data_IF_741680347427
#
_entry.id   IF_741680347427
#
_cell.length_a   1.000
_cell.length_b   1.000
_cell.length_c   1.000
_cell.angle_alpha   90.00
_cell.angle_beta   90.00
_cell.angle_gamma   90.00
#
_symmetry.space_group_name_H-M   'P 1'
#
loop_
_entity.id
_entity.type
_entity.pdbx_description
1 polymer ?
#
# COMPACT_ATOMS: atom_id res chain seq x y z
N UNK A 1 -0.38 59.62 28.77
CA UNK A 1 1.06 60.24 29.52
C UNK A 1 2.08 60.32 28.45
N UNK A 2 2.48 61.44 28.19
CA UNK A 2 3.83 61.45 26.88
C UNK A 2 4.47 60.83 26.51
N UNK A 3 3.74 61.73 24.84
CA UNK A 3 5.09 61.29 23.80
C UNK A 3 6.43 62.20 24.07
N UNK A 4 7.12 61.06 23.07
CA UNK A 4 8.42 61.09 22.54
C UNK A 4 9.89 61.60 23.38
N UNK A 5 11.01 61.28 23.36
CA UNK A 5 12.26 61.54 22.86
C UNK A 5 13.05 60.32 22.39
N UNK A 6 14.11 59.64 21.97
CA UNK A 6 15.15 60.80 20.62
C UNK A 6 15.62 59.97 19.84
N UNK A 7 15.51 60.34 18.92
CA UNK A 7 17.34 60.30 18.16
C UNK A 7 18.49 59.46 17.53
N UNK A 8 18.61 59.38 15.68
CA UNK A 8 19.01 58.36 14.94
C UNK A 8 20.98 57.85 15.53
N UNK A 9 21.50 57.38 15.00
CA UNK A 9 22.17 57.26 13.93
C UNK A 9 22.37 56.43 13.18
N UNK A 10 23.33 56.71 12.16
CA UNK A 10 23.57 55.86 10.57
C UNK A 10 24.43 54.85 11.08
N UNK A 11 24.37 53.77 10.12
CA UNK A 11 25.53 52.81 9.93
C UNK A 11 25.40 52.18 8.68
N UNK A 12 25.97 53.27 7.45
CA UNK A 12 25.98 52.50 6.31
C UNK A 12 26.91 51.41 6.14
N UNK A 13 26.43 50.68 5.22
CA UNK A 13 27.36 49.81 4.41
C UNK A 13 28.63 48.92 4.70
N UNK A 14 28.48 47.28 5.33
CA UNK A 14 29.69 46.35 4.98
C UNK A 14 28.55 45.76 3.79
N UNK A 15 29.46 45.61 2.93
CA UNK A 15 29.10 44.60 1.20
C UNK A 15 29.47 43.62 1.74
N UNK A 16 29.22 42.08 1.46
CA UNK A 16 29.72 40.95 1.11
C UNK A 16 30.77 40.10 1.71
N UNK A 17 29.54 39.13 2.10
CA UNK A 17 30.30 37.25 1.64
C UNK A 17 29.14 36.83 2.14
N UNK A 18 28.29 36.04 0.65
CA UNK A 18 29.18 34.77 0.37
C UNK A 18 28.41 33.20 1.09
N UNK A 19 27.41 33.17 1.63
CA UNK A 19 27.02 31.80 0.94
C UNK A 19 25.52 31.90 0.76
N UNK A 20 25.22 31.81 0.02
CA UNK A 20 23.87 30.77 -0.82
C UNK A 20 24.53 29.79 0.11
N UNK A 21 23.75 29.36 1.52
CA UNK A 21 23.03 28.04 1.77
C UNK A 21 22.38 27.68 0.91
N UNK A 22 22.60 26.79 -0.50
CA UNK A 22 21.57 26.01 -0.83
C UNK A 22 20.96 25.13 0.18
N UNK A 23 19.78 25.46 0.78
CA UNK A 23 19.25 24.34 1.53
C UNK A 23 19.48 23.34 0.62
N UNK A 24 20.03 22.68 0.55
CA UNK A 24 19.62 21.17 0.15
C UNK A 24 18.69 20.80 0.80
N UNK A 25 17.08 20.92 0.03
CA UNK A 25 15.85 20.19 0.36
C UNK A 25 16.46 18.60 0.04
N UNK A 26 16.82 18.51 0.70
CA UNK A 26 17.25 16.97 1.44
C UNK A 26 15.36 16.47 1.29
N UNK A 27 15.31 15.80 -0.13
CA UNK A 27 13.70 15.72 -0.50
C UNK A 27 13.80 14.25 0.57
N UNK A 28 12.98 14.29 1.67
CA UNK A 28 12.65 13.06 2.71
C UNK A 28 11.74 12.38 1.59
N UNK A 29 12.24 11.28 0.67
CA UNK A 29 11.47 10.41 -0.12
C UNK A 29 10.68 9.46 1.12
N UNK A 30 9.66 10.03 1.56
CA UNK A 30 9.03 8.85 1.99
C UNK A 30 8.77 7.78 1.77
N UNK A 31 9.57 6.74 2.03
CA UNK A 31 9.65 5.06 1.45
C UNK A 31 8.22 4.57 2.50
N UNK A 32 7.53 5.07 3.06
CA UNK A 32 6.96 4.58 3.81
C UNK A 32 5.10 4.50 2.60
N UNK A 33 5.26 5.95 1.74
CA UNK A 33 3.76 6.18 1.03
C UNK A 33 5.07 6.01 -0.57
N UNK A 34 3.61 5.81 -1.04
CA UNK A 34 3.75 5.19 -2.70
C UNK A 34 3.51 6.88 -3.58
N UNK A 35 4.82 7.28 -4.46
CA UNK A 35 4.69 7.97 -5.40
C UNK A 35 4.21 7.68 -6.71
N UNK A 36 3.06 7.41 -7.09
CA UNK A 36 3.76 7.28 -8.53
C UNK A 36 2.44 7.96 -10.05
N UNK A 37 3.09 8.10 -10.70
CA UNK A 37 2.02 8.23 -11.57
C UNK A 37 0.89 7.55 -12.26
N UNK A 38 -0.21 7.95 -12.18
CA UNK A 38 -1.06 7.50 -12.52
C UNK A 38 -1.08 6.97 -13.96
N UNK A 39 -1.56 5.88 -14.28
CA UNK A 39 -1.96 5.08 -15.22
C UNK A 39 -3.04 4.70 -16.28
N UNK A 40 -4.20 5.33 -15.12
CA UNK A 40 -5.86 4.84 -15.06
C UNK A 40 -5.78 3.80 -15.01
N UNK A 41 -5.14 2.58 -14.77
CA UNK A 41 -5.50 1.11 -14.43
C UNK A 41 -4.49 0.43 -13.35
N UNK A 42 -5.20 -0.71 -12.66
CA UNK A 42 -4.31 -1.13 -11.96
C UNK A 42 -3.68 -2.55 -12.69
N UNK A 43 -3.07 -3.35 -11.99
CA UNK A 43 -2.93 -4.68 -12.35
C UNK A 43 -3.59 -5.71 -13.08
N UNK A 44 -3.50 -6.12 -14.18
CA UNK A 44 -3.53 -7.22 -14.82
C UNK A 44 -3.67 -8.55 -14.42
N UNK A 45 -4.99 -8.92 -13.89
CA UNK A 45 -4.69 -10.32 -13.34
C UNK A 45 -5.60 -11.47 -14.54
N UNK A 46 -4.71 -12.25 -14.94
CA UNK A 46 -5.02 -13.20 -16.05
C UNK A 46 -5.54 -12.29 -17.19
N UNK A 47 -7.32 -12.52 -17.31
CA UNK A 47 -7.41 -11.18 -18.52
C UNK A 47 -8.09 -10.27 -17.87
N UNK A 48 -8.43 -10.29 -16.30
CA UNK A 48 -9.00 -9.03 -15.33
C UNK A 48 -8.36 -7.43 -15.56
N UNK A 49 -8.28 -6.29 -16.16
CA UNK A 49 -7.85 -5.28 -15.28
C UNK A 49 -8.35 -4.93 -14.25
N UNK A 50 -7.41 -5.21 -13.02
CA UNK A 50 -8.25 -3.90 -11.89
C UNK A 50 -8.11 -2.54 -12.01
N UNK A 51 -9.04 -1.71 -11.74
CA UNK A 51 -9.15 -0.68 -11.68
C UNK A 51 -8.10 0.27 -10.83
N UNK A 52 -7.52 1.52 -11.27
CA UNK A 52 -6.29 2.06 -10.60
C UNK A 52 -7.31 3.09 -8.94
N UNK A 53 -7.29 2.15 -8.23
CA UNK A 53 -8.31 2.46 -7.19
C UNK A 53 -8.08 1.92 -5.65
N UNK A 54 -9.02 2.74 -4.73
CA UNK A 54 -8.73 1.80 -3.26
C UNK A 54 -9.51 0.68 -3.36
N UNK A 55 -8.74 -0.67 -2.46
CA UNK A 55 -9.37 -1.35 -2.58
C UNK A 55 -9.43 -1.75 -1.04
N UNK A 56 -10.42 -2.48 0.05
CA UNK A 56 -10.34 -2.46 1.29
C UNK A 56 -10.61 -4.22 1.81
N UNK A 57 -10.14 -4.90 1.78
CA UNK A 57 -10.37 -6.20 2.18
C UNK A 57 -11.63 -6.66 3.34
N UNK A 58 -12.36 -7.95 3.20
CA UNK A 58 -13.08 -8.60 4.12
C UNK A 58 -12.34 -8.73 5.50
N UNK A 59 -12.79 -8.77 6.86
CA UNK A 59 -12.27 -8.67 7.71
C UNK A 59 -11.77 -10.39 7.69
N UNK A 60 -10.56 -10.75 8.24
CA UNK A 60 -10.21 -12.38 8.82
C UNK A 60 -9.37 -11.94 9.71
N UNK A 61 -9.96 -12.94 10.74
CA UNK A 61 -9.19 -12.94 11.89
C UNK A 61 -8.43 -12.26 12.97
N UNK A 62 -9.59 -11.02 12.66
CA UNK A 62 -9.31 -9.38 12.82
C UNK A 62 -8.33 -8.71 12.67
N UNK A 63 -8.08 -9.36 11.15
CA UNK A 63 -7.08 -8.49 10.38
C UNK A 63 -7.87 -8.01 9.20
N UNK A 64 -7.56 -6.77 8.34
CA UNK A 64 -7.66 -5.81 6.87
C UNK A 64 -6.90 -5.94 6.63
N UNK A 65 -6.72 -5.41 5.41
CA UNK A 65 -5.69 -5.04 4.64
C UNK A 65 -6.67 -3.48 3.21
N UNK A 66 -5.69 -3.23 3.68
CA UNK A 66 -6.22 -2.15 1.91
C UNK A 66 -5.08 -1.79 1.21
N UNK A 67 -5.60 -2.32 -0.18
CA UNK A 67 -4.56 -1.98 -1.26
C UNK A 67 -4.80 -0.72 -2.04
N UNK A 68 -4.49 0.45 -2.04
CA UNK A 68 -4.40 1.74 -2.84
C UNK A 68 -3.56 1.64 -4.64
N UNK A 69 -4.16 1.13 -5.07
CA UNK A 69 -3.47 0.84 -6.97
C UNK A 69 -3.12 2.22 -7.14
N UNK A 70 -1.79 2.61 -7.13
CA UNK A 70 -1.60 4.06 -7.52
C UNK A 70 -1.09 3.72 -9.64
N UNK A 71 -0.72 2.54 -9.53
CA UNK A 71 -0.76 2.79 -11.69
C UNK A 71 -0.97 1.11 -10.99
N UNK A 72 -0.80 0.38 -12.30
CA UNK A 72 -0.29 -1.49 -13.12
C UNK A 72 0.86 -1.81 -11.90
N UNK A 73 1.88 -1.11 -11.29
CA UNK A 73 2.81 -1.89 -10.98
C UNK A 73 3.24 -1.36 -9.47
N UNK A 74 2.44 -0.28 -8.78
CA UNK A 74 2.73 0.09 -7.53
C UNK A 74 1.15 0.39 -6.62
N UNK A 75 1.50 0.28 -5.65
CA UNK A 75 0.52 0.03 -4.58
C UNK A 75 0.64 0.29 -2.95
N UNK A 76 -0.13 1.43 -2.37
CA UNK A 76 0.00 1.71 -1.10
C UNK A 76 -0.40 0.43 -0.73
N UNK A 77 -0.02 -0.20 0.55
CA UNK A 77 -0.45 -1.44 1.20
C UNK A 77 -0.74 -0.89 2.78
N UNK A 78 -1.97 -1.22 3.47
CA UNK A 78 -1.85 -0.59 4.51
C UNK A 78 -2.03 -2.10 5.91
N UNK A 79 -1.80 -2.86 6.29
CA UNK A 79 -2.42 -3.38 7.15
C UNK A 79 -3.23 -2.51 8.46
N UNK A 80 -4.82 -3.20 8.97
CA UNK A 80 -5.14 -2.94 9.78
C UNK A 80 -5.02 -4.03 10.78
N UNK A 81 -4.88 -4.01 12.01
CA UNK A 81 -4.54 -5.24 13.49
C UNK A 81 -6.16 -5.01 14.57
N UNK A 82 -6.79 -5.45 14.54
CA UNK A 82 -7.92 -5.36 15.42
C UNK A 82 -7.85 -5.82 16.87
N UNK A 83 -8.35 -5.87 18.02
CA UNK A 83 -8.10 -6.55 19.51
C UNK A 83 -9.42 -7.39 19.26
N UNK A 84 -9.85 -7.92 17.93
CA UNK A 84 -10.95 -8.68 18.17
C UNK A 84 -11.01 -9.21 16.97
N UNK A 85 -11.63 -10.68 16.67
CA UNK A 85 -11.91 -11.47 15.28
C UNK A 85 -12.92 -10.77 14.26
N UNK A 86 -13.75 -9.92 14.67
CA UNK A 86 -14.48 -9.46 13.52
C UNK A 86 -14.46 -7.62 13.28
N UNK A 87 -13.21 -7.27 13.45
CA UNK A 87 -12.15 -6.10 13.29
C UNK A 87 -13.22 -5.03 13.13
N UNK A 88 -13.86 -4.93 14.79
CA UNK A 88 -14.74 -3.99 15.31
C UNK A 88 -13.65 -2.91 16.21
N UNK A 89 -13.96 -1.79 16.71
CA UNK A 89 -13.18 -0.89 17.38
C UNK A 89 -12.18 -0.07 16.29
N UNK A 90 -11.19 0.06 17.02
CA UNK A 90 -9.88 0.92 16.58
C UNK A 90 -9.08 -0.29 16.51
N UNK A 91 -8.33 -0.35 14.69
CA UNK A 91 -6.99 -0.46 14.86
C UNK A 91 -5.80 -0.27 14.87
N UNK A 92 -4.65 -0.88 15.21
CA UNK A 92 -3.85 -0.81 14.81
C UNK A 92 -3.00 -0.64 13.35
N UNK A 93 -2.13 0.34 13.04
CA UNK A 93 -2.18 0.02 11.67
C UNK A 93 -0.76 0.13 11.20
N UNK A 94 -0.31 -0.10 10.33
CA UNK A 94 0.74 -0.21 9.50
C UNK A 94 1.14 -0.23 7.89
N UNK A 95 1.41 0.77 7.37
CA UNK A 95 1.62 1.04 6.27
C UNK A 95 2.96 1.41 5.68
N UNK A 96 3.17 0.69 4.42
CA UNK A 96 4.59 0.57 3.14
C UNK A 96 3.99 0.57 2.16
N UNK A 97 4.87 1.30 1.02
CA UNK A 97 4.57 1.24 -0.12
C UNK A 97 5.04 -0.08 -1.00
N UNK A 98 4.36 -0.50 -1.77
CA UNK A 98 4.45 -1.81 -2.60
C UNK A 98 4.66 -1.32 -3.86
N UNK A 99 6.14 -1.30 -4.79
CA UNK A 99 6.44 -1.09 -6.11
C UNK A 99 6.76 -2.75 -6.18
N UNK A 100 7.06 -2.10 -8.26
CA UNK A 100 7.24 -3.45 -8.95
C UNK A 100 6.20 -5.07 -8.39
N UNK A 101 4.93 -4.71 -8.40
CA UNK A 101 3.63 -5.27 -8.73
C UNK A 101 4.28 -6.28 -9.88
N UNK A 102 4.14 -7.51 -9.95
CA UNK A 102 4.49 -8.46 -11.05
C UNK A 102 3.72 -9.28 -11.13
N UNK A 103 2.89 -9.94 -12.25
CA UNK A 103 1.87 -10.62 -12.15
C UNK A 103 2.64 -11.90 -13.20
N UNK A 104 2.66 -13.05 -12.55
CA UNK A 104 3.08 -14.22 -13.02
C UNK A 104 2.37 -14.82 -13.93
N UNK A 105 3.14 -15.58 -15.18
CA UNK A 105 2.06 -16.61 -15.82
C UNK A 105 1.14 -17.66 -14.89
N UNK A 106 2.01 -18.26 -14.11
CA UNK A 106 1.91 -18.95 -13.04
C UNK A 106 0.29 -19.19 -12.39
N UNK A 107 0.00 -19.83 -12.97
CA UNK A 107 -1.57 -20.28 -12.07
C UNK A 107 -1.54 -21.25 -10.68
N UNK A 108 -2.80 -20.23 -9.93
CA UNK A 108 -2.93 -20.86 -7.89
C UNK A 108 -4.32 -21.53 -8.37
N UNK A 109 -4.46 -22.90 -7.78
CA UNK A 109 -6.09 -23.43 -7.94
C UNK A 109 -6.18 -23.56 -6.26
N UNK A 110 -6.82 -22.45 -5.86
CA UNK A 110 -7.29 -23.04 -4.27
C UNK A 110 -9.06 -22.44 -3.84
N UNK A 111 -9.59 -22.71 -2.83
CA UNK A 111 -10.79 -22.40 -2.62
C UNK A 111 -10.99 -20.71 -2.16
N UNK A 112 -12.16 -20.30 -2.37
CA UNK A 112 -11.69 -18.97 -1.28
C UNK A 112 -12.07 -19.25 0.18
N UNK A 113 -12.06 -18.40 0.91
CA UNK A 113 -12.65 -18.65 2.29
C UNK A 113 -13.57 -17.23 2.85
N UNK A 114 -14.87 -18.27 3.09
CA UNK A 114 -15.83 -16.93 3.45
C UNK A 114 -16.10 -16.64 5.23
N UNK A 115 -15.70 -14.92 4.87
CA UNK A 115 -15.89 -14.21 6.27
C UNK A 115 -16.38 -14.71 7.27
N UNK A 116 -18.06 -15.34 6.95
CA UNK A 116 -19.29 -15.39 7.80
C UNK A 116 -19.16 -16.98 8.30
N UNK A 117 -17.66 -16.99 8.74
CA UNK A 117 -17.60 -18.34 9.73
C UNK A 117 -16.78 -19.55 9.28
N UNK A 118 -15.51 -19.56 9.25
CA UNK A 118 -14.65 -21.37 9.04
C UNK A 118 -15.24 -22.39 7.83
N UNK A 119 -16.15 -21.40 6.73
CA UNK A 119 -15.92 -22.82 5.33
C UNK A 119 -14.88 -22.07 4.20
N UNK A 120 -14.95 -23.14 3.39
CA UNK A 120 -14.20 -22.98 2.16
C UNK A 120 -15.22 -23.23 1.20
N UNK A 121 -14.90 -22.14 -0.01
CA UNK A 121 -15.98 -22.15 -1.06
C UNK A 121 -15.27 -22.80 -2.06
N UNK A 122 -15.75 -22.42 -3.33
CA UNK A 122 -15.36 -23.76 -4.70
C UNK A 122 -13.77 -22.51 -4.88
N UNK A 123 -13.00 -23.80 -5.38
CA UNK A 123 -11.89 -23.56 -6.04
C UNK A 123 -12.08 -22.58 -7.39
N UNK A 124 -10.88 -21.44 -7.20
CA UNK A 124 -10.80 -20.33 -7.74
C UNK A 124 -9.51 -20.24 -8.26
N UNK A 125 -9.30 -20.21 -9.86
CA UNK A 125 -7.73 -19.95 -10.34
C UNK A 125 -7.59 -18.48 -10.13
N UNK A 126 -6.45 -18.46 -9.45
CA UNK A 126 -5.87 -17.12 -9.38
C UNK A 126 -4.07 -17.03 -10.30
N UNK A 127 -3.63 -15.83 -10.08
CA UNK A 127 -2.07 -15.77 -10.35
C UNK A 127 -1.15 -15.57 -9.48
N UNK A 128 0.37 -16.17 -9.30
CA UNK A 128 1.11 -15.59 -8.59
C UNK A 128 1.73 -14.39 -8.92
N UNK A 129 2.16 -13.78 -7.37
CA UNK A 129 2.08 -12.28 -7.51
C UNK A 129 3.26 -11.97 -6.80
N UNK A 130 4.29 -10.92 -6.90
CA UNK A 130 5.28 -10.71 -6.15
C UNK A 130 5.25 -9.05 -6.19
N UNK A 131 5.36 -8.48 -5.10
CA UNK A 131 5.61 -6.76 -4.74
C UNK A 131 7.09 -6.58 -3.91
N UNK A 132 7.43 -5.79 -4.31
CA UNK A 132 8.87 -5.57 -3.17
C UNK A 132 8.14 -4.27 -2.59
N UNK A 133 8.64 -4.17 -1.41
CA UNK A 133 8.90 -2.85 -0.64
C UNK A 133 9.62 -1.70 -0.79
N UNK A 134 8.66 -0.46 -1.04
CA UNK A 134 10.07 0.57 -1.33
C UNK A 134 11.23 0.92 0.00
N UNK A 135 10.80 0.53 1.08
CA UNK A 135 11.69 1.13 2.43
C UNK A 135 12.58 0.36 2.76
N UNK A 136 12.39 -1.15 2.26
CA UNK A 136 13.31 -2.14 2.91
C UNK A 136 14.19 -3.16 1.61
N UNK A 137 13.57 -3.28 0.38
CA UNK A 137 13.69 -4.51 -0.44
C UNK A 137 12.85 -5.94 -0.35
N UNK A 138 12.31 -6.04 0.67
CA UNK A 138 11.48 -7.10 1.36
C UNK A 138 10.78 -7.56 0.00
N UNK A 139 10.27 -8.94 -0.25
CA UNK A 139 9.42 -9.09 -0.97
C UNK A 139 8.50 -9.85 -0.90
N UNK A 140 7.36 -9.04 -1.15
CA UNK A 140 5.76 -10.13 -0.47
C UNK A 140 5.78 -10.60 -1.30
N UNK A 141 5.23 -11.93 -1.27
CA UNK A 141 4.40 -13.44 -2.04
C UNK A 141 3.31 -13.18 -1.49
N UNK A 142 2.41 -13.07 -3.43
CA UNK A 142 0.81 -12.77 -2.95
C UNK A 142 0.37 -14.28 -4.46
N UNK A 143 -0.81 -14.61 -3.95
CA UNK A 143 -1.24 -14.91 -5.01
C UNK A 143 -2.93 -14.42 -5.09
N UNK A 144 -3.58 -13.93 -6.75
CA UNK A 144 -4.19 -12.67 -6.54
C UNK A 144 -5.52 -13.51 -7.61
N UNK A 145 -6.39 -13.49 -7.16
CA UNK A 145 -7.88 -14.07 -7.95
C UNK A 145 -8.63 -12.80 -8.53
N UNK A 146 -8.80 -12.35 -9.31
CA UNK A 146 -9.34 -11.22 -9.79
C UNK A 146 -11.05 -11.72 -10.33
N UNK A 147 -11.93 -10.99 -9.50
CA UNK A 147 -13.01 -11.88 -9.64
C UNK A 147 -13.91 -10.58 -10.50
N UNK A 148 -13.92 -9.63 -10.80
CA UNK A 148 -14.11 -8.28 -11.53
C UNK A 148 -12.66 -7.71 -12.02
N UNK A 149 -12.99 -6.49 -12.51
CA UNK A 149 -12.43 -5.04 -12.39
C UNK A 149 -12.13 -4.27 -11.29
N UNK A 150 -13.68 -4.96 -10.05
CA UNK A 150 -13.87 -3.90 -8.87
C UNK A 150 -13.63 -4.95 -7.65
N UNK A 151 -13.24 -6.00 -8.02
CA UNK A 151 -13.11 -7.39 -6.97
C UNK A 151 -12.43 -8.35 -7.30
N UNK A 152 -11.27 -8.55 -6.44
CA UNK A 152 -10.64 -9.35 -6.44
C UNK A 152 -9.78 -10.43 -4.77
N UNK A 153 -9.85 -11.65 -4.79
CA UNK A 153 -9.08 -12.34 -3.89
C UNK A 153 -7.35 -12.60 -3.64
N UNK A 154 -7.25 -12.14 -2.44
CA UNK A 154 -5.45 -12.42 -2.14
C UNK A 154 -5.61 -13.13 -0.89
N UNK A 155 -4.59 -13.56 -1.02
CA UNK A 155 -3.62 -14.52 -0.13
C UNK A 155 -2.04 -14.08 -0.19
N UNK A 156 -1.48 -13.87 1.00
CA UNK A 156 -0.09 -13.37 0.79
C UNK A 156 0.96 -14.06 1.85
N UNK A 157 2.27 -13.95 1.78
CA UNK A 157 2.83 -14.19 2.89
C UNK A 157 4.22 -13.32 2.35
N UNK A 158 5.42 -13.58 3.56
CA UNK A 158 6.38 -13.01 3.59
C UNK A 158 7.73 -13.97 2.91
N UNK A 159 7.19 -15.25 2.26
CA UNK A 159 7.89 -16.14 1.74
C UNK A 159 7.44 -17.00 0.91
N UNK A 160 7.62 -17.61 -0.69
CA UNK A 160 7.25 -18.36 -1.39
C UNK A 160 6.76 -19.71 -0.54
N UNK A 161 7.15 -20.37 0.06
CA UNK A 161 6.92 -21.28 0.88
C UNK A 161 5.75 -21.60 1.66
N UNK A 162 5.83 -20.26 2.59
CA UNK A 162 4.94 -20.28 3.62
C UNK A 162 3.48 -19.90 2.74
N UNK A 163 3.60 -19.08 1.79
CA UNK A 163 2.53 -18.78 0.60
C UNK A 163 1.91 -19.77 0.00
N UNK A 164 2.81 -20.93 0.12
CA UNK A 164 2.27 -21.88 -1.07
C UNK A 164 1.85 -23.17 -0.07
N UNK A 165 1.76 -23.29 1.40
CA UNK A 165 1.34 -24.04 2.72
C UNK A 165 0.00 -23.03 2.74
N UNK A 166 -0.17 -22.14 2.53
CA UNK A 166 -1.87 -21.44 2.47
C UNK A 166 -2.69 -22.52 1.45
N UNK A 167 -3.73 -22.68 2.25
CA UNK A 167 -4.91 -23.57 1.75
C UNK A 167 -5.96 -22.83 1.10
N UNK A 168 -6.02 -21.64 1.07
CA UNK A 168 -6.99 -20.96 0.46
C UNK A 168 -6.61 -19.56 0.27
N UNK A 169 -7.90 -18.68 -0.25
CA UNK A 169 -7.55 -17.10 -0.62
C UNK A 169 -8.44 -16.44 0.97
N UNK A 170 -7.63 -15.81 1.48
CA UNK A 170 -8.44 -15.52 2.80
C UNK A 170 -8.95 -14.05 2.48
N UNK A 171 -8.66 -13.57 1.73
CA UNK A 171 -8.83 -11.95 1.57
C UNK A 171 -9.68 -11.31 0.66
N UNK A 172 -10.99 -11.16 0.70
CA UNK A 172 -11.85 -10.69 -0.46
C UNK A 172 -11.76 -8.74 -0.48
N UNK A 173 -11.16 -8.29 -1.46
CA UNK A 173 -10.96 -7.07 -1.79
C UNK A 173 -12.11 -6.73 -2.32
N UNK A 174 -13.06 -5.53 -1.84
CA UNK A 174 -13.87 -4.57 -3.07
C UNK A 174 -13.24 -3.26 -3.05
N UNK A 175 -13.56 -2.98 -4.57
CA UNK A 175 -13.31 -1.31 -4.59
C UNK A 175 -14.05 -0.23 -3.53
N UNK A 176 -13.59 0.56 -3.15
CA UNK A 176 -14.06 1.55 -2.42
C UNK A 176 -14.93 2.99 -3.27
#
# INVERSE_FOLDING_TARGET
MKYMKYIIPIIMLSLVLLSCAKKDEETTTDVYTCTGTSSGSGPTIGSVALEEATYLSTCFGGSKVKMEFKNNSSAQYTSYAYGDSSCSGTPSESSFCLESITVSSTTVTKPVYYVDNSSLGDNVTGYATTGTGKHNSSTLYMSIYAESTSVFWLEQASDQATLDSNTAYTYKFTKQ
#
